data_IF_102554808428
#
_entry.id   IF_102554808428
#
_cell.length_a   1.000
_cell.length_b   1.000
_cell.length_c   1.000
_cell.angle_alpha   90.00
_cell.angle_beta   90.00
_cell.angle_gamma   90.00
#
_symmetry.space_group_name_H-M   'P 1'
#
loop_
_entity.id
_entity.type
_entity.pdbx_description
1 polymer ?
#
# COMPACT_ATOMS: atom_id res chain seq x y z
N UNK A 1 -36.14 18.51 -13.10
CA UNK A 1 -36.18 17.08 -12.46
C UNK A 1 -36.28 16.41 -13.47
N UNK A 2 -35.27 15.42 -13.82
CA UNK A 2 -34.23 14.91 -13.36
C UNK A 2 -33.49 14.74 -14.13
N UNK A 3 -31.93 14.77 -13.84
CA UNK A 3 -30.85 14.38 -14.58
C UNK A 3 -29.98 14.02 -13.59
N UNK A 4 -30.01 12.61 -12.90
CA UNK A 4 -28.84 11.59 -12.52
C UNK A 4 -29.24 10.36 -12.75
N UNK A 5 -29.13 9.53 -13.41
CA UNK A 5 -29.03 8.47 -13.73
C UNK A 5 -28.31 7.76 -14.44
N UNK A 6 -26.70 8.38 -15.20
CA UNK A 6 -26.48 7.66 -15.57
C UNK A 6 -25.40 6.47 -15.65
N UNK A 7 -25.50 5.64 -15.73
CA UNK A 7 -24.83 4.20 -15.58
C UNK A 7 -23.14 4.41 -15.28
N UNK A 8 -22.60 4.11 -14.01
CA UNK A 8 -21.54 4.46 -13.47
C UNK A 8 -20.58 3.01 -14.20
N UNK A 9 -21.16 2.25 -14.83
CA UNK A 9 -20.60 0.85 -15.52
C UNK A 9 -19.80 1.25 -16.89
N UNK A 10 -20.23 2.50 -17.12
CA UNK A 10 -19.35 2.62 -18.63
C UNK A 10 -18.02 3.40 -18.54
N UNK A 11 -17.54 3.48 -17.57
CA UNK A 11 -16.17 4.79 -16.95
C UNK A 11 -15.23 3.43 -16.90
N UNK A 12 -15.60 2.38 -16.20
CA UNK A 12 -14.54 1.34 -15.91
C UNK A 12 -14.41 0.27 -17.12
N UNK A 13 -15.04 0.50 -18.06
CA UNK A 13 -14.72 -0.52 -19.28
C UNK A 13 -13.44 0.32 -20.05
N UNK A 14 -13.31 1.79 -19.95
CA UNK A 14 -12.62 2.40 -20.96
C UNK A 14 -11.02 2.48 -20.38
N UNK A 15 -11.16 1.48 -19.20
CA UNK A 15 -9.85 1.84 -18.39
C UNK A 15 -9.10 0.29 -18.84
N UNK A 16 -10.18 -0.55 -19.00
CA UNK A 16 -9.43 -1.66 -19.37
C UNK A 16 -8.65 -2.44 -20.87
N UNK A 17 -8.96 -1.27 -21.34
CA UNK A 17 -8.27 -1.80 -22.73
C UNK A 17 -6.89 -1.01 -23.23
N UNK A 18 -6.47 -0.30 -22.07
CA UNK A 18 -4.63 0.36 -22.26
C UNK A 18 -3.87 -0.49 -21.85
N UNK A 19 -2.78 -0.63 -22.78
CA UNK A 19 -1.93 -1.68 -23.39
C UNK A 19 -1.11 -1.48 -21.41
N UNK A 20 -1.02 -0.48 -20.96
CA UNK A 20 0.24 0.12 -19.99
C UNK A 20 -0.56 -0.75 -18.52
N UNK A 21 -1.79 -0.99 -18.58
CA UNK A 21 -2.31 -1.14 -16.86
C UNK A 21 -3.21 -2.63 -17.37
N UNK A 22 -2.56 -3.84 -17.28
CA UNK A 22 -2.95 -5.11 -16.66
C UNK A 22 -3.17 -5.07 -15.32
N UNK A 23 -5.05 -5.12 -15.27
CA UNK A 23 -5.82 -5.28 -14.14
C UNK A 23 -5.95 -6.24 -13.22
N UNK A 24 -5.81 -6.59 -12.40
CA UNK A 24 -5.82 -8.35 -11.49
C UNK A 24 -6.92 -7.77 -10.50
N UNK A 25 -7.70 -8.56 -9.96
CA UNK A 25 -8.75 -8.79 -9.01
C UNK A 25 -8.00 -8.67 -7.53
N UNK A 26 -8.11 -8.14 -6.60
CA UNK A 26 -7.36 -8.69 -5.11
C UNK A 26 -8.38 -8.15 -4.40
N UNK A 27 -8.84 -8.97 -3.31
CA UNK A 27 -10.33 -8.87 -2.44
C UNK A 27 -11.30 -7.96 -3.22
N UNK A 28 -11.48 -8.29 -4.24
CA UNK A 28 -12.78 -7.15 -4.88
C UNK A 28 -12.21 -5.89 -5.67
N UNK A 29 -11.06 -6.08 -5.37
CA UNK A 29 -10.98 -4.17 -5.24
C UNK A 29 -9.87 -4.96 -7.11
N UNK A 30 -9.86 -3.70 -8.18
CA UNK A 30 -9.34 -3.59 -9.55
C UNK A 30 -8.15 -2.83 -9.37
N UNK A 31 -7.11 -3.72 -9.03
CA UNK A 31 -5.59 -3.16 -8.94
C UNK A 31 -4.54 -3.64 -10.17
N UNK A 32 -3.33 -2.10 -10.30
CA UNK A 32 -2.33 -2.27 -10.97
C UNK A 32 -1.63 -3.72 -10.77
N UNK A 33 -0.72 -3.97 -11.54
CA UNK A 33 0.14 -4.84 -10.87
C UNK A 33 0.84 -4.34 -10.41
N UNK A 34 1.49 -3.10 -10.59
CA UNK A 34 2.22 -2.02 -9.97
C UNK A 34 1.83 -2.07 -8.63
N UNK A 35 0.43 -1.83 -8.49
CA UNK A 35 -0.14 -1.68 -6.71
C UNK A 35 -0.19 -3.15 -6.38
N UNK A 36 -0.29 -4.16 -6.73
CA UNK A 36 -0.07 -5.36 -6.29
C UNK A 36 1.19 -6.04 -6.21
N UNK A 37 2.41 -5.04 -6.70
CA UNK A 37 3.75 -5.77 -6.29
C UNK A 37 4.35 -4.69 -4.81
N UNK A 38 3.64 -3.36 -4.84
CA UNK A 38 3.34 -2.46 -3.97
C UNK A 38 3.27 -3.25 -2.48
N UNK A 39 2.04 -3.99 -2.86
CA UNK A 39 1.20 -4.14 -1.69
C UNK A 39 1.58 -5.81 -0.94
N UNK A 40 2.11 -6.15 -1.74
CA UNK A 40 2.91 -7.54 -1.78
C UNK A 40 4.47 -7.45 -0.65
N UNK A 41 5.05 -6.20 -1.23
CA UNK A 41 6.07 -5.94 -0.34
C UNK A 41 5.96 -5.07 0.96
N UNK A 42 4.91 -4.46 1.03
CA UNK A 42 4.57 -3.69 2.52
C UNK A 42 4.38 -5.16 3.52
N UNK A 43 3.70 -5.97 2.97
CA UNK A 43 3.63 -7.16 3.46
C UNK A 43 4.41 -8.24 4.12
N UNK A 44 5.95 -8.15 3.19
CA UNK A 44 7.21 -8.39 3.55
C UNK A 44 7.96 -7.69 4.44
N UNK A 45 7.82 -6.65 4.51
CA UNK A 45 8.03 -5.51 5.67
C UNK A 45 7.60 -5.30 6.46
N UNK A 46 5.63 -5.40 6.70
CA UNK A 46 5.99 -5.69 7.80
C UNK A 46 5.71 -7.26 8.78
N UNK A 47 5.69 -8.16 7.68
CA UNK A 47 6.75 -9.89 8.34
C UNK A 47 8.09 -9.28 9.17
N UNK A 48 9.15 -8.46 8.04
CA UNK A 48 10.13 -8.13 8.77
C UNK A 48 10.47 -7.94 10.12
N UNK A 49 9.55 -6.76 9.98
CA UNK A 49 9.74 -6.00 11.24
C UNK A 49 8.75 -6.50 12.38
N UNK A 50 8.10 -7.87 12.22
CA UNK A 50 7.15 -8.31 13.10
C UNK A 50 6.56 -7.85 13.41
N UNK A 51 5.58 -6.77 12.51
CA UNK A 51 4.52 -5.84 13.02
C UNK A 51 3.02 -7.00 12.85
N UNK A 52 2.39 -6.63 14.01
CA UNK A 52 0.82 -7.42 13.43
C UNK A 52 0.01 -7.07 13.03
N UNK A 53 0.03 -5.55 11.90
CA UNK A 53 -0.67 -5.07 10.63
C UNK A 53 0.74 -4.55 9.78
N UNK A 54 0.16 -4.32 8.68
CA UNK A 54 0.42 -4.10 7.28
C UNK A 54 0.00 -2.35 7.40
N UNK A 55 0.82 -1.81 8.15
CA UNK A 55 0.29 0.02 8.49
C UNK A 55 0.90 0.86 7.68
N UNK A 56 0.64 2.03 7.32
CA UNK A 56 1.16 3.15 6.28
C UNK A 56 2.80 3.07 5.81
N UNK A 57 3.50 2.98 6.71
CA UNK A 57 4.82 2.93 6.86
C UNK A 57 5.25 1.52 6.13
N UNK A 58 4.80 0.17 6.27
CA UNK A 58 5.38 -0.84 5.06
C UNK A 58 4.85 -0.34 3.86
N UNK A 59 3.61 -0.17 3.50
CA UNK A 59 3.16 0.32 2.31
C UNK A 59 4.37 1.47 1.59
N UNK A 60 4.88 2.18 2.57
CA UNK A 60 5.56 3.46 2.09
C UNK A 60 7.29 2.54 1.62
N UNK A 61 7.53 1.88 2.69
CA UNK A 61 8.85 0.93 2.32
C UNK A 61 8.37 -0.03 1.07
N UNK A 62 7.06 -0.71 1.03
CA UNK A 62 7.06 -1.30 -0.22
C UNK A 62 7.20 -0.59 -1.81
N UNK A 63 6.70 0.87 -1.57
CA UNK A 63 6.76 1.69 -2.37
C UNK A 63 8.66 1.97 -2.75
N UNK A 64 9.16 2.05 -1.94
CA UNK A 64 10.61 2.65 -2.02
C UNK A 64 11.71 1.94 -3.11
N UNK A 65 11.61 0.76 -3.66
CA UNK A 65 12.10 -0.18 -4.06
C UNK A 65 11.86 0.37 -5.65
N UNK A 66 10.56 0.80 -6.03
CA UNK A 66 10.32 0.89 -7.42
C UNK A 66 11.32 2.54 -7.95
N UNK A 67 11.95 2.56 -8.37
CA UNK A 67 12.71 3.22 -9.04
C UNK A 67 12.08 4.04 -10.40
N UNK A 68 11.13 3.40 -10.76
CA UNK A 68 10.67 4.59 -12.16
C UNK A 68 8.76 4.66 -11.56
N UNK A 69 8.89 5.34 -10.01
CA UNK A 69 7.67 5.75 -9.71
C UNK A 69 7.79 7.35 -9.27
N UNK A 70 6.22 7.10 -9.06
CA UNK A 70 6.20 8.93 -8.87
C UNK A 70 6.35 9.14 -7.53
N UNK A 71 6.69 8.11 -6.39
CA UNK A 71 7.42 8.25 -5.25
C UNK A 71 8.77 8.82 -5.55
N UNK A 72 9.64 7.43 -6.31
CA UNK A 72 11.12 8.23 -6.85
C UNK A 72 11.22 9.64 -7.09
N UNK A 73 10.31 10.14 -7.90
CA UNK A 73 10.44 10.92 -8.59
C UNK A 73 10.76 12.63 -7.94
N UNK A 74 9.34 12.13 -6.39
CA UNK A 74 9.18 13.35 -5.61
C UNK A 74 10.18 13.01 -4.72
N UNK A 75 10.92 12.17 -4.52
CA UNK A 75 11.93 12.16 -3.46
C UNK A 75 13.23 12.25 -4.05
N UNK A 76 13.26 12.47 -5.19
CA UNK A 76 14.28 13.00 -5.88
C UNK A 76 13.92 14.31 -5.86
N UNK A 77 13.29 15.26 -6.15
CA UNK A 77 12.84 16.54 -5.87
C UNK A 77 12.68 17.60 -4.88
N UNK A 78 12.74 16.24 -3.99
CA UNK A 78 12.91 16.97 -2.59
C UNK A 78 14.69 16.79 -2.09
N UNK A 79 15.44 16.13 -3.18
CA UNK A 79 16.76 15.73 -2.72
C UNK A 79 16.74 14.66 -1.23
N UNK A 80 15.82 13.89 -1.58
CA UNK A 80 15.72 13.20 0.01
C UNK A 80 16.73 11.58 -0.46
N UNK A 81 17.27 10.86 0.21
CA UNK A 81 18.32 10.05 -0.42
C UNK A 81 17.26 8.75 0.49
N UNK A 82 16.86 7.91 -0.38
CA UNK A 82 15.99 6.73 -0.54
C UNK A 82 16.64 5.82 1.09
N UNK A 83 18.03 5.39 0.95
CA UNK A 83 18.62 4.55 1.92
C UNK A 83 18.22 5.20 3.55
N UNK A 84 18.62 6.69 3.36
CA UNK A 84 18.95 7.48 4.32
C UNK A 84 16.87 7.13 5.19
N UNK A 85 16.29 7.72 4.09
CA UNK A 85 14.94 7.48 4.52
C UNK A 85 14.38 6.55 4.96
N UNK A 86 15.11 5.31 4.50
CA UNK A 86 14.61 3.75 5.03
C UNK A 86 14.71 3.83 6.24
N UNK A 87 16.24 4.01 6.43
CA UNK A 87 16.98 3.92 7.92
C UNK A 87 15.98 4.86 8.69
N UNK A 88 15.77 6.19 8.58
CA UNK A 88 14.81 6.69 9.43
C UNK A 88 13.67 5.93 10.38
N UNK A 89 13.05 5.37 8.45
CA UNK A 89 11.33 4.47 9.14
C UNK A 89 11.59 3.73 9.89
N UNK A 90 12.85 2.93 9.87
CA UNK A 90 12.68 1.87 10.37
C UNK A 90 13.16 2.29 12.11
N UNK A 91 14.28 3.16 11.60
CA UNK A 91 14.69 3.61 13.62
C UNK A 91 13.40 4.28 14.13
N UNK A 92 11.96 5.22 13.31
CA UNK A 92 11.27 5.72 13.88
C UNK A 92 10.17 4.66 14.52
N UNK A 93 9.46 3.71 13.68
CA UNK A 93 8.76 2.70 13.84
C UNK A 93 9.43 1.54 14.94
N UNK A 94 10.49 1.08 14.95
CA UNK A 94 11.24 0.37 15.47
C UNK A 94 11.15 -1.07 15.09
N UNK A 95 11.00 -2.13 15.62
CA UNK A 95 10.66 -3.84 15.43
C UNK A 95 9.29 -4.24 16.57
N UNK A 96 8.40 -4.34 16.14
CA UNK A 96 7.14 -4.99 16.27
C UNK A 96 7.75 -6.72 17.61
N UNK A 97 6.59 -6.81 17.97
CA UNK A 97 6.36 -8.03 18.74
C UNK A 97 5.98 -9.02 18.55
N UNK A 98 5.50 -9.65 17.75
CA UNK A 98 4.87 -10.51 16.80
C UNK A 98 5.97 -12.17 16.30
N UNK A 99 5.64 -12.90 17.20
CA UNK A 99 6.34 -13.99 17.03
C UNK A 99 5.75 -15.42 16.10
N UNK A 100 4.57 -14.83 16.11
CA UNK A 100 3.85 -16.24 15.08
C UNK A 100 3.66 -15.56 13.83
N UNK A 101 4.17 -16.14 12.77
CA UNK A 101 3.75 -15.62 11.07
C UNK A 101 2.42 -17.02 10.60
N UNK A 102 1.04 -16.31 11.52
CA UNK A 102 0.07 -16.28 10.64
C UNK A 102 -0.13 -16.14 9.21
N UNK A 103 -0.74 -17.39 8.13
CA UNK A 103 -1.10 -16.75 6.89
C UNK A 103 -1.88 -15.34 6.48
N UNK A 104 -2.03 -14.81 7.15
CA UNK A 104 -2.69 -13.42 6.80
C UNK A 104 -2.79 -12.15 7.71
N UNK A 105 -1.80 -11.53 7.04
CA UNK A 105 -1.63 -9.81 8.07
C UNK A 105 -2.79 -9.25 7.50
N UNK A 106 -3.30 -8.56 8.44
CA UNK A 106 -4.56 -7.50 8.08
C UNK A 106 -3.55 -6.15 7.76
N UNK A 107 -4.25 -5.91 6.61
CA UNK A 107 -3.86 -4.02 6.37
C UNK A 107 -4.22 -3.64 7.63
N UNK A 108 -3.64 -2.49 8.87
CA UNK A 108 -4.34 -1.80 9.45
C UNK A 108 -5.13 -1.09 8.96
N UNK A 109 -6.32 -0.83 9.45
CA UNK A 109 -7.15 0.70 9.66
C UNK A 109 -6.53 1.21 10.95
N UNK A 110 -6.40 2.35 10.37
CA UNK A 110 -6.04 3.20 11.55
C UNK A 110 -7.60 2.98 12.79
N UNK A 111 -8.26 2.79 12.01
CA UNK A 111 -9.78 2.75 12.74
C UNK A 111 -10.24 1.51 14.05
N UNK A 112 -8.90 0.79 14.46
CA UNK A 112 -8.65 0.12 15.88
C UNK A 112 -8.71 0.77 16.82
N UNK A 113 -8.41 2.37 16.82
CA UNK A 113 -8.14 2.89 18.55
C UNK A 113 -9.67 2.99 18.87
N UNK A 114 -10.49 2.65 18.52
CA UNK A 114 -12.01 2.83 19.47
C UNK A 114 -12.53 1.81 19.91
N UNK A 115 -12.07 0.58 20.54
CA UNK A 115 -12.86 -0.91 21.25
C UNK A 115 -12.10 -1.24 21.96
N UNK A 116 -11.80 -0.66 23.37
CA UNK A 116 -11.88 -0.68 24.94
C UNK A 116 -11.19 0.21 25.76
N UNK A 117 -12.32 0.72 26.34
CA UNK A 117 -11.98 1.53 26.91
C UNK A 117 -13.62 1.84 28.00
N UNK A 118 -14.51 0.99 28.63
CA UNK A 118 -15.36 0.88 28.92
C UNK A 118 -14.81 0.34 30.35
#
# INVERSE_FOLDING_TARGET
MDKLLLDDTAAHEQFRNRPSHRVATVNGYYFTERVRKVLAAARDEAERMRHEAVGTEHIFLGILPDDDGVATVVLRNLSIDRAALRLTIEQTVGTGERTNTGPDLPYASRAKKCSSSQ
#
